data_IF_825294372493
#
_entry.id   IF_825294372493
#
_cell.length_a   1.000
_cell.length_b   1.000
_cell.length_c   1.000
_cell.angle_alpha   90.00
_cell.angle_beta   90.00
_cell.angle_gamma   90.00
#
_symmetry.space_group_name_H-M   'P 1'
#
loop_
_entity.id
_entity.type
_entity.pdbx_description
1 polymer ?
#
# COMPACT_ATOMS: atom_id res chain seq x y z
N UNK A 1 2.57 23.49 12.13
CA UNK A 1 1.40 23.34 11.52
C UNK A 1 0.66 22.44 12.10
N UNK A 2 -0.74 22.91 12.85
CA UNK A 2 -1.50 22.46 13.37
C UNK A 2 -1.69 20.76 12.97
N UNK A 3 -1.33 19.96 13.42
CA UNK A 3 -1.85 18.49 13.01
C UNK A 3 -3.13 18.12 12.22
N UNK A 4 -3.39 17.80 10.90
CA UNK A 4 -4.48 17.55 10.31
C UNK A 4 -4.88 16.59 11.13
N UNK A 5 -6.71 16.75 11.41
CA UNK A 5 -6.99 14.85 12.03
C UNK A 5 -7.80 14.62 10.88
N UNK A 6 -7.93 13.45 10.47
CA UNK A 6 -8.39 12.67 9.10
C UNK A 6 -8.88 11.65 9.58
N UNK A 7 -9.70 11.30 9.30
CA UNK A 7 -10.54 10.46 9.06
C UNK A 7 -10.89 9.31 7.52
N UNK A 8 -10.68 8.18 7.71
CA UNK A 8 -10.73 7.38 6.41
C UNK A 8 -12.20 6.69 6.26
N UNK A 9 -13.06 7.23 4.87
CA UNK A 9 -14.12 6.16 5.18
C UNK A 9 -13.96 6.14 3.84
N UNK A 10 -14.93 4.50 3.61
CA UNK A 10 -14.56 3.88 2.61
C UNK A 10 -15.74 4.57 1.87
N UNK A 11 -15.61 4.65 0.08
CA UNK A 11 -16.25 4.83 -0.60
C UNK A 11 -17.20 4.54 -0.79
N UNK A 12 -17.66 3.44 -0.69
CA UNK A 12 -18.91 2.41 -0.48
C UNK A 12 -20.02 3.38 0.82
N UNK A 13 -19.58 3.77 1.43
CA UNK A 13 -20.47 4.22 2.96
C UNK A 13 -20.32 5.48 2.25
N UNK A 14 -19.19 6.30 1.80
CA UNK A 14 -19.30 7.82 1.37
C UNK A 14 -20.61 8.21 0.49
N UNK A 15 -21.11 7.08 -0.42
CA UNK A 15 -21.84 7.06 -1.52
C UNK A 15 -23.04 6.85 -1.12
N UNK A 16 -23.49 5.72 -0.20
CA UNK A 16 -23.99 4.91 -0.18
C UNK A 16 -25.26 5.39 1.43
N UNK A 17 -24.28 5.94 2.37
CA UNK A 17 -24.87 6.17 3.64
C UNK A 17 -24.67 8.04 3.99
N UNK A 18 -24.65 8.44 2.91
CA UNK A 18 -24.80 10.40 3.70
C UNK A 18 -25.98 10.58 3.19
N UNK A 19 -26.97 11.39 3.96
CA UNK A 19 -28.07 11.84 4.25
C UNK A 19 -28.06 13.16 2.93
N UNK A 20 -29.47 13.62 3.11
CA UNK A 20 -29.64 14.73 2.50
C UNK A 20 -29.31 15.94 2.40
N UNK A 21 -28.76 16.09 4.22
CA UNK A 21 -28.55 17.21 5.01
C UNK A 21 -26.84 16.83 4.78
N UNK A 22 -26.41 16.42 4.02
CA UNK A 22 -25.27 15.86 4.04
C UNK A 22 -24.05 15.53 5.68
N UNK A 23 -24.93 14.11 5.90
CA UNK A 23 -24.49 14.12 7.31
C UNK A 23 -23.87 12.44 7.13
N UNK A 24 -23.43 12.13 7.43
CA UNK A 24 -23.00 10.55 7.98
C UNK A 24 -23.11 10.06 9.51
N UNK A 25 -23.35 9.01 9.85
CA UNK A 25 -23.45 8.53 11.51
C UNK A 25 -21.46 7.73 11.02
N UNK A 26 -21.35 7.74 12.35
CA UNK A 26 -20.28 6.62 12.49
C UNK A 26 -20.03 5.46 12.92
N UNK A 27 -19.55 4.50 12.26
CA UNK A 27 -19.16 3.48 12.84
C UNK A 27 -18.94 3.58 14.48
N UNK A 28 -18.85 2.69 15.32
CA UNK A 28 -18.32 2.42 16.79
C UNK A 28 -16.95 2.62 16.39
N UNK A 29 -16.25 1.99 15.50
CA UNK A 29 -14.94 2.07 15.06
C UNK A 29 -14.62 3.67 15.25
N UNK A 30 -15.48 4.06 14.07
CA UNK A 30 -14.92 5.63 14.03
C UNK A 30 -15.34 6.57 14.89
N UNK A 31 -15.90 6.60 15.41
CA UNK A 31 -16.47 7.35 16.88
C UNK A 31 -15.05 6.84 17.96
N UNK A 32 -15.17 5.28 17.97
CA UNK A 32 -13.86 5.31 19.12
C UNK A 32 -12.47 6.17 18.64
N UNK A 33 -12.32 6.01 17.60
CA UNK A 33 -10.77 6.79 16.72
C UNK A 33 -11.05 8.09 16.91
N UNK A 34 -12.48 8.91 16.65
CA UNK A 34 -12.40 10.44 16.89
C UNK A 34 -12.16 10.78 18.18
N UNK A 35 -13.18 10.09 19.47
CA UNK A 35 -13.21 10.33 20.74
C UNK A 35 -12.72 10.32 21.32
N UNK A 36 -11.64 8.61 21.09
CA UNK A 36 -10.98 8.08 22.43
C UNK A 36 -9.45 9.10 21.72
N UNK A 37 -9.00 8.41 20.73
CA UNK A 37 -7.82 8.36 20.71
C UNK A 37 -7.26 9.90 20.13
N UNK A 38 -8.08 10.57 19.29
CA UNK A 38 -8.04 11.81 18.65
C UNK A 38 -8.53 12.82 19.35
N UNK A 39 -9.18 12.54 20.69
CA UNK A 39 -9.74 13.00 21.87
C UNK A 39 -10.70 14.20 21.20
N UNK A 40 -11.44 14.16 20.29
CA UNK A 40 -12.05 15.47 19.20
C UNK A 40 -13.43 15.43 20.27
N UNK A 41 -14.27 16.84 19.58
CA UNK A 41 -15.17 17.33 20.24
C UNK A 41 -16.37 17.95 19.71
N UNK A 42 -17.54 18.03 19.96
CA UNK A 42 -18.48 18.56 18.91
C UNK A 42 -18.24 20.05 18.20
N UNK A 43 -18.29 19.87 16.83
CA UNK A 43 -17.64 21.41 16.34
C UNK A 43 -16.30 21.55 15.73
N UNK A 44 -15.44 20.27 16.24
CA UNK A 44 -14.31 20.49 15.71
C UNK A 44 -14.21 19.92 14.57
N UNK A 45 -13.29 20.61 13.61
CA UNK A 45 -12.85 20.23 12.04
C UNK A 45 -12.24 18.54 11.82
N UNK A 46 -12.53 18.46 11.07
CA UNK A 46 -12.03 17.33 10.76
C UNK A 46 -11.77 17.33 8.86
N UNK A 47 -10.51 16.45 8.16
CA UNK A 47 -10.43 16.15 7.14
C UNK A 47 -11.47 14.68 6.91
N UNK A 48 -12.28 14.30 5.98
CA UNK A 48 -12.46 12.88 5.30
C UNK A 48 -11.65 12.85 4.01
N UNK A 49 -11.45 11.39 4.19
CA UNK A 49 -11.20 11.12 3.05
C UNK A 49 -11.61 9.51 2.85
N UNK A 50 -11.32 9.33 1.40
CA UNK A 50 -11.86 8.30 0.32
C UNK A 50 -10.97 7.21 0.16
N UNK A 51 -9.57 7.31 0.36
CA UNK A 51 -8.69 6.39 -0.70
C UNK A 51 -8.64 6.54 -1.89
N UNK A 52 -9.47 7.30 -2.65
CA UNK A 52 -9.14 7.10 -4.02
C UNK A 52 -8.85 8.64 -4.63
N UNK A 53 -8.80 9.65 -3.79
CA UNK A 53 -7.73 10.55 -4.36
C UNK A 53 -8.44 11.44 -3.97
N UNK A 54 -9.82 11.79 -3.06
CA UNK A 54 -10.59 12.99 -2.78
C UNK A 54 -10.40 13.06 -1.24
N UNK A 55 -10.82 13.88 -0.91
CA UNK A 55 -10.89 15.20 0.41
C UNK A 55 -12.11 15.70 0.53
N UNK A 56 -12.43 16.22 2.07
CA UNK A 56 -13.42 16.70 2.22
C UNK A 56 -13.34 17.08 3.13
N UNK A 57 -13.41 18.69 3.89
CA UNK A 57 -13.82 18.88 5.12
C UNK A 57 -15.13 18.66 5.48
N UNK A 58 -15.03 17.97 7.06
CA UNK A 58 -16.42 17.78 7.75
C UNK A 58 -15.81 18.66 9.06
N UNK A 59 -17.17 18.77 9.95
CA UNK A 59 -17.07 18.88 11.00
C UNK A 59 -18.04 18.12 11.97
N UNK A 60 -17.79 18.00 13.34
CA UNK A 60 -18.32 16.48 14.51
C UNK A 60 -19.76 17.71 14.86
N UNK A 61 -20.99 17.47 14.48
CA UNK A 61 -22.65 17.79 14.84
C UNK A 61 -22.75 16.78 16.78
N UNK A 62 -22.77 15.41 16.43
CA UNK A 62 -22.96 14.82 17.52
C UNK A 62 -21.84 13.67 17.88
N UNK A 63 -21.69 13.09 18.89
CA UNK A 63 -21.18 11.78 19.23
C UNK A 63 -21.16 10.88 18.07
N UNK A 64 -21.49 10.94 17.24
CA UNK A 64 -21.83 9.44 16.37
C UNK A 64 -21.99 10.26 14.70
N UNK A 65 -21.81 11.39 14.25
CA UNK A 65 -22.35 12.19 13.26
C UNK A 65 -21.47 13.25 12.82
N UNK A 66 -20.75 13.37 11.29
CA UNK A 66 -19.98 13.99 11.42
C UNK A 66 -20.68 14.83 10.11
N UNK A 67 -20.51 15.95 9.88
CA UNK A 67 -21.52 16.60 8.83
C UNK A 67 -20.21 17.45 7.56
N UNK A 68 -20.42 17.31 6.46
CA UNK A 68 -20.03 17.66 5.07
C UNK A 68 -19.96 19.16 5.23
N UNK A 69 -18.94 20.31 5.18
CA UNK A 69 -19.36 22.05 5.63
C UNK A 69 -19.50 22.68 4.03
N UNK A 70 -18.88 21.96 3.04
CA UNK A 70 -19.10 22.36 1.79
C UNK A 70 -19.72 21.47 0.95
N UNK A 71 -20.65 21.16 1.35
CA UNK A 71 -21.40 19.42 0.64
C UNK A 71 -20.33 18.47 0.24
N UNK A 72 -20.95 17.19 -0.04
CA UNK A 72 -20.21 16.18 -0.61
C UNK A 72 -19.84 15.81 -1.73
N UNK A 73 -20.84 17.11 -2.80
CA UNK A 73 -20.75 16.71 -3.74
C UNK A 73 -19.29 17.50 -4.31
N UNK A 74 -18.88 18.68 -3.37
CA UNK A 74 -17.48 19.25 -3.62
C UNK A 74 -16.50 18.96 -3.06
N UNK A 75 -15.67 17.77 -3.37
CA UNK A 75 -14.56 17.43 -2.94
C UNK A 75 -13.34 18.69 -2.51
N UNK A 76 -12.97 18.75 -1.65
CA UNK A 76 -11.84 20.17 -1.22
C UNK A 76 -10.65 19.97 -2.18
N UNK A 77 -10.42 18.22 -2.56
CA UNK A 77 -9.83 18.11 -3.05
C UNK A 77 -9.25 17.09 -3.87
N UNK A 78 -9.13 16.92 -4.96
CA UNK A 78 -9.28 15.85 -6.08
C UNK A 78 -7.46 15.69 -6.96
N UNK A 79 -7.26 14.63 -6.47
CA UNK A 79 -5.93 14.03 -6.68
C UNK A 79 -5.90 12.59 -7.25
N UNK A 80 -5.49 12.86 -9.00
CA UNK A 80 -5.21 12.11 -9.75
C UNK A 80 -4.06 10.77 -9.05
N UNK A 81 -4.31 9.14 -9.28
CA UNK A 81 -3.30 8.52 -9.03
C UNK A 81 -2.35 8.32 -9.79
N UNK A 82 -1.20 8.62 -8.97
CA UNK A 82 0.07 8.62 -9.70
C UNK A 82 0.45 7.55 -10.40
N UNK A 83 1.60 6.98 -11.78
CA UNK A 83 1.62 6.62 -12.57
C UNK A 83 3.17 6.40 -12.92
N UNK A 84 3.50 5.02 -12.98
CA UNK A 84 3.38 4.15 -12.78
C UNK A 84 3.25 3.81 -11.18
N UNK A 85 2.37 2.69 -10.83
CA UNK A 85 2.18 1.91 -9.80
C UNK A 85 3.23 1.46 -9.64
N UNK A 86 3.50 1.62 -7.99
CA UNK A 86 4.34 1.22 -7.46
C UNK A 86 4.15 -0.26 -6.60
N UNK A 87 4.66 -1.13 -6.94
CA UNK A 87 3.93 -2.55 -6.14
C UNK A 87 4.89 -3.44 -5.89
N UNK A 88 4.55 -4.28 -5.15
CA UNK A 88 5.31 -5.12 -4.19
C UNK A 88 5.00 -6.41 -4.17
N UNK A 89 5.53 -7.79 -4.52
CA UNK A 89 5.48 -9.16 -3.98
C UNK A 89 6.49 -9.96 -2.99
N UNK A 90 5.85 -9.53 -1.84
CA UNK A 90 6.70 -9.79 -1.15
C UNK A 90 6.41 -11.19 -0.32
N UNK A 91 7.03 -12.39 -0.21
CA UNK A 91 6.82 -13.16 0.80
C UNK A 91 6.58 -12.68 2.14
N UNK A 92 4.99 -13.73 2.89
CA UNK A 92 4.93 -13.07 4.38
C UNK A 92 6.25 -13.97 5.17
N UNK A 93 6.72 -12.59 6.01
CA UNK A 93 7.95 -13.07 6.70
C UNK A 93 7.10 -13.59 7.96
N UNK A 94 7.60 -14.12 8.68
CA UNK A 94 7.51 -14.78 10.08
C UNK A 94 6.99 -14.01 11.37
N UNK A 95 7.74 -12.74 11.22
CA UNK A 95 7.35 -11.53 11.91
C UNK A 95 7.38 -10.18 11.40
N UNK A 96 6.99 -9.15 11.79
CA UNK A 96 7.11 -7.87 11.25
C UNK A 96 6.80 -7.31 9.90
N UNK A 97 5.59 -8.09 9.26
CA UNK A 97 4.63 -7.85 8.02
C UNK A 97 3.58 -6.76 7.88
N UNK A 98 3.46 -6.70 9.69
CA UNK A 98 2.94 -5.20 10.21
C UNK A 98 3.38 -4.15 9.55
N UNK A 99 4.37 -4.13 10.43
CA UNK A 99 5.24 -3.11 10.03
C UNK A 99 5.90 -2.71 8.95
N UNK A 100 6.07 -3.33 8.27
CA UNK A 100 6.31 -3.36 7.01
C UNK A 100 5.66 -2.61 5.90
N UNK A 101 3.55 -3.65 6.28
CA UNK A 101 2.85 -2.69 5.85
C UNK A 101 2.28 -1.43 6.10
N UNK A 102 2.46 -0.64 7.19
CA UNK A 102 2.62 0.76 7.66
C UNK A 102 3.89 1.18 7.25
N UNK A 103 5.08 1.22 7.11
CA UNK A 103 6.40 1.72 6.80
C UNK A 103 5.67 1.83 5.52
N UNK A 104 5.70 1.06 4.63
CA UNK A 104 5.46 1.06 2.94
C UNK A 104 4.25 1.64 2.50
N UNK A 105 3.18 1.69 3.76
CA UNK A 105 2.08 2.45 3.23
C UNK A 105 2.39 4.10 3.29
N UNK A 106 3.16 4.39 4.43
CA UNK A 106 4.03 6.17 4.54
C UNK A 106 4.77 6.16 3.60
N UNK A 107 5.65 5.36 3.07
CA UNK A 107 6.58 5.90 2.16
C UNK A 107 5.78 5.82 0.94
N UNK A 108 4.32 5.21 0.25
CA UNK A 108 3.58 5.47 -0.97
C UNK A 108 3.64 4.56 -1.71
N UNK A 109 3.89 3.17 -1.58
CA UNK A 109 3.09 1.99 -2.59
C UNK A 109 1.74 1.89 -2.76
N UNK A 110 1.42 1.54 -3.79
CA UNK A 110 0.42 1.55 -4.80
C UNK A 110 -0.16 -0.25 -4.17
N UNK A 111 0.27 -0.69 -4.59
CA UNK A 111 -0.63 -2.71 -4.43
C UNK A 111 0.69 -3.06 -3.37
N UNK A 112 0.50 -4.20 -2.92
CA UNK A 112 0.64 -4.80 -1.77
C UNK A 112 0.11 -6.53 -2.56
N UNK A 113 1.30 -7.67 -3.20
CA UNK A 113 0.30 -8.76 -3.42
C UNK A 113 1.48 -9.62 -1.88
N UNK A 114 0.73 -9.98 -1.13
CA UNK A 114 1.34 -11.05 -0.62
C UNK A 114 1.43 -12.64 -0.88
N UNK A 115 2.69 -12.92 -0.86
CA UNK A 115 3.31 -14.22 -1.61
C UNK A 115 3.33 -15.35 -0.31
N UNK A 116 3.16 -17.04 -0.26
CA UNK A 116 3.64 -17.90 -0.13
C UNK A 116 4.72 -18.77 -0.65
N UNK A 117 5.65 -19.00 -0.55
CA UNK A 117 6.82 -19.81 -1.07
C UNK A 117 7.12 -20.73 -0.73
N UNK A 118 7.58 -22.12 -1.28
CA UNK A 118 8.15 -23.31 -0.78
C UNK A 118 9.06 -23.23 0.38
N UNK A 119 9.86 -21.87 0.66
CA UNK A 119 10.35 -21.66 1.75
C UNK A 119 9.93 -20.57 2.71
N UNK A 120 8.70 -20.43 3.03
CA UNK A 120 7.84 -19.71 3.90
C UNK A 120 8.11 -20.46 5.06
N UNK A 121 7.71 -20.00 6.19
CA UNK A 121 7.91 -20.44 7.37
C UNK A 121 5.97 -19.80 7.61
N UNK A 122 4.87 -19.06 6.62
CA UNK A 122 3.38 -18.97 7.08
C UNK A 122 3.29 -19.70 5.78
N UNK A 123 2.60 -20.34 5.64
CA UNK A 123 1.98 -21.61 5.09
C UNK A 123 0.65 -21.16 4.27
N UNK A 124 -0.12 -19.98 5.25
CA UNK A 124 -1.64 -19.56 4.71
C UNK A 124 -1.57 -18.27 5.47
N UNK A 125 -2.35 -17.53 4.55
CA UNK A 125 -3.34 -15.92 5.05
C UNK A 125 -4.22 -16.21 5.58
N UNK A 126 -4.73 -16.25 6.72
CA UNK A 126 -6.08 -16.25 7.04
C UNK A 126 -7.10 -14.99 6.99
N UNK A 127 -8.31 -15.49 6.41
CA UNK A 127 -8.93 -13.57 6.51
C UNK A 127 -9.00 -12.65 7.75
N UNK A 128 -8.91 -13.39 9.21
CA UNK A 128 -9.04 -12.49 10.14
C UNK A 128 -7.46 -11.65 10.03
N UNK A 129 -6.61 -12.22 9.22
CA UNK A 129 -5.41 -11.56 9.38
C UNK A 129 -5.36 -10.50 7.87
N UNK A 130 -6.45 -10.80 6.85
CA UNK A 130 -6.30 -9.67 5.82
C UNK A 130 -7.09 -8.56 6.47
N UNK A 131 -8.34 -8.96 7.16
CA UNK A 131 -8.78 -7.79 7.86
C UNK A 131 -8.02 -6.84 8.67
N UNK A 132 -7.19 -7.14 9.54
CA UNK A 132 -6.06 -6.92 10.48
C UNK A 132 -5.01 -5.74 9.20
N UNK A 133 -4.46 -6.22 8.03
CA UNK A 133 -3.98 -5.62 7.46
C UNK A 133 -4.75 -4.23 6.85
N UNK A 134 -5.52 -4.63 6.23
CA UNK A 134 -6.58 -3.37 5.83
C UNK A 134 -6.85 -2.21 6.93
N UNK A 135 -6.73 -2.63 8.57
CA UNK A 135 -6.93 -1.88 9.63
C UNK A 135 -5.52 -1.02 8.90
N UNK A 136 -4.68 -1.53 9.28
CA UNK A 136 -3.21 -1.07 9.66
C UNK A 136 -2.82 -0.27 8.22
N UNK A 137 -3.52 -0.36 7.18
CA UNK A 137 -3.28 0.44 6.03
C UNK A 137 -4.09 1.62 6.22
N UNK A 138 -5.76 1.94 6.38
CA UNK A 138 -6.56 2.03 6.72
C UNK A 138 -5.74 3.52 7.84
N UNK A 139 -4.96 2.89 8.99
CA UNK A 139 -4.22 3.85 10.38
C UNK A 139 -2.88 5.01 9.37
N UNK A 140 -2.27 3.84 8.52
CA UNK A 140 -1.46 4.65 7.95
C UNK A 140 -1.43 5.36 7.51
N UNK A 141 -3.16 5.26 6.02
CA UNK A 141 -3.17 6.44 5.41
C UNK A 141 -3.67 7.89 6.20
N UNK A 142 -4.78 7.60 6.72
CA UNK A 142 -4.67 8.66 7.85
C UNK A 142 -3.38 9.48 8.57
N UNK A 143 -2.34 8.93 9.18
CA UNK A 143 -1.22 9.43 9.57
C UNK A 143 -0.35 10.29 8.61
N UNK A 144 0.02 9.24 7.44
CA UNK A 144 1.17 9.74 6.62
C UNK A 144 0.10 10.45 5.50
N UNK A 145 -1.24 10.92 5.58
CA UNK A 145 -1.86 12.48 4.98
C UNK A 145 -2.11 12.37 3.40
N UNK A 146 -2.04 10.59 2.98
CA UNK A 146 -2.39 10.13 1.96
C UNK A 146 -3.60 10.01 1.48
N UNK A 147 -3.83 10.46 0.12
CA UNK A 147 -5.28 10.59 -0.77
C UNK A 147 -5.85 9.40 -1.19
N UNK A 148 -4.59 8.64 -1.86
CA UNK A 148 -4.42 7.35 -2.35
C UNK A 148 -4.76 6.33 -1.33
N UNK A 149 -5.70 5.51 -1.07
CA UNK A 149 -5.08 3.82 -0.02
C UNK A 149 -4.24 2.93 -0.95
N UNK A 150 -3.12 2.58 -0.70
CA UNK A 150 -2.80 1.20 -1.77
C UNK A 150 -3.82 0.09 -1.25
N UNK A 151 -3.70 -0.95 -2.36
CA UNK A 151 -4.40 -2.03 -1.95
C UNK A 151 -3.68 -3.22 -1.84
N UNK A 152 -4.05 -3.99 -0.61
CA UNK A 152 -3.37 -5.56 -0.61
C UNK A 152 -4.42 -6.56 -0.98
N UNK A 153 -3.62 -7.37 -2.03
CA UNK A 153 -4.16 -8.52 -2.49
C UNK A 153 -4.56 -9.78 -1.64
N UNK A 154 -5.06 -10.42 -2.41
CA UNK A 154 -5.18 -11.79 -1.48
C UNK A 154 -3.73 -12.58 -1.89
N UNK A 155 -3.40 -13.46 -0.54
CA UNK A 155 -2.49 -14.19 -0.56
C UNK A 155 -2.00 -15.07 -1.76
N UNK A 156 -1.20 -14.95 -2.32
CA UNK A 156 -1.49 -16.31 -2.87
C UNK A 156 0.31 -17.16 -2.98
N UNK A 157 0.55 -18.23 -3.66
CA UNK A 157 1.93 -19.36 -3.69
C UNK A 157 2.44 -18.51 -4.99
N UNK A 158 3.33 -18.29 -5.20
CA UNK A 158 4.63 -17.52 -5.98
C UNK A 158 4.28 -18.22 -7.15
N UNK A 159 4.00 -19.43 -7.78
CA UNK A 159 3.59 -19.87 -8.99
C UNK A 159 2.35 -19.08 -9.55
N UNK A 160 1.52 -19.42 -8.31
CA UNK A 160 0.19 -19.10 -8.96
C UNK A 160 0.09 -17.56 -9.34
N UNK A 161 0.74 -16.61 -8.38
CA UNK A 161 0.84 -15.00 -8.48
C UNK A 161 1.78 -15.16 -10.19
N UNK A 162 2.87 -15.96 -9.93
CA UNK A 162 3.83 -15.62 -11.95
C UNK A 162 2.69 -15.66 -13.09
N UNK A 163 1.37 -16.99 -12.75
CA UNK A 163 0.80 -17.04 -14.28
C UNK A 163 -0.29 -15.98 -14.39
N UNK A 164 -0.69 -15.31 -13.13
CA UNK A 164 -1.22 -14.15 -13.52
C UNK A 164 -0.69 -12.59 -13.52
N UNK A 165 0.12 -12.67 -14.11
CA UNK A 165 1.20 -11.51 -14.08
C UNK A 165 0.35 -10.35 -15.35
N UNK A 166 0.31 -9.46 -15.39
CA UNK A 166 0.07 -8.29 -16.40
C UNK A 166 1.81 -8.30 -17.17
N UNK A 167 1.10 -8.84 -18.46
CA UNK A 167 2.31 -8.85 -19.60
C UNK A 167 2.75 -7.37 -19.43
N UNK A 168 2.35 -6.40 -19.35
CA UNK A 168 3.26 -4.71 -19.58
C UNK A 168 3.68 -4.21 -18.16
N UNK A 169 3.83 -5.10 -17.11
CA UNK A 169 4.64 -5.15 -16.05
C UNK A 169 5.49 -4.82 -16.12
N UNK A 170 6.48 -3.92 -15.29
CA UNK A 170 8.18 -4.21 -15.17
C UNK A 170 8.27 -4.48 -13.66
N UNK A 171 8.96 -6.08 -14.11
CA UNK A 171 9.22 -6.56 -12.38
C UNK A 171 10.75 -6.97 -12.41
N UNK A 172 10.94 -6.32 -11.50
CA UNK A 172 12.38 -7.05 -10.91
C UNK A 172 12.13 -7.90 -9.40
N UNK A 173 13.14 -9.19 -10.00
CA UNK A 173 13.14 -10.70 -9.05
C UNK A 173 13.97 -10.50 -8.13
N UNK A 174 14.17 -10.17 -6.45
CA UNK A 174 15.20 -9.51 -5.69
C UNK A 174 15.46 -11.00 -5.28
N UNK A 175 17.10 -11.19 -5.51
CA UNK A 175 17.74 -12.47 -5.29
C UNK A 175 18.90 -12.42 -4.36
N UNK A 176 19.19 -12.83 -3.26
CA UNK A 176 20.77 -12.30 -2.32
C UNK A 176 22.01 -13.30 -3.01
N UNK A 177 21.46 -14.91 -3.83
CA UNK A 177 22.22 -16.06 -3.71
C UNK A 177 22.92 -16.16 -5.60
N UNK A 178 22.04 -15.20 -6.07
CA UNK A 178 22.41 -14.99 -7.59
C UNK A 178 24.18 -14.55 -7.58
N UNK A 179 24.56 -14.65 -8.25
CA UNK A 179 25.88 -13.73 -8.96
C UNK A 179 25.62 -13.17 -10.18
N UNK A 180 26.03 -11.73 -10.24
CA UNK A 180 26.23 -11.00 -11.63
C UNK A 180 24.70 -10.33 -11.77
N UNK A 181 23.74 -9.89 -10.93
CA UNK A 181 22.75 -9.67 -10.47
C UNK A 181 22.98 -8.00 -10.68
N UNK A 182 21.99 -7.35 -11.69
CA UNK A 182 22.15 -5.58 -11.80
C UNK A 182 21.71 -5.31 -10.26
N UNK A 183 21.92 -3.95 -10.11
CA UNK A 183 21.87 -3.50 -9.05
C UNK A 183 20.15 -2.69 -9.66
N UNK A 184 19.39 -2.95 -8.36
CA UNK A 184 18.03 -2.60 -8.49
C UNK A 184 17.81 -1.21 -8.51
N UNK A 185 18.47 0.23 -8.47
CA UNK A 185 18.64 1.54 -8.82
C UNK A 185 18.77 1.32 -10.48
N UNK A 186 19.71 0.69 -11.25
CA UNK A 186 19.97 0.50 -12.35
C UNK A 186 19.25 -0.54 -13.48
N UNK A 187 18.37 -0.83 -12.54
CA UNK A 187 17.10 -1.56 -13.16
C UNK A 187 15.66 -0.59 -13.34
N UNK A 188 15.75 0.10 -12.29
CA UNK A 188 14.77 0.83 -12.09
C UNK A 188 14.83 1.93 -13.45
N UNK A 189 15.69 2.74 -13.79
CA UNK A 189 16.25 2.86 -14.30
C UNK A 189 15.86 2.86 -15.62
N UNK A 190 15.66 1.71 -15.77
CA UNK A 190 15.56 1.29 -17.66
C UNK A 190 14.14 0.78 -17.40
N UNK A 191 13.32 1.20 -16.51
CA UNK A 191 12.03 1.48 -16.96
C UNK A 191 11.33 1.85 -17.87
N UNK A 192 10.91 0.92 -19.40
CA UNK A 192 10.08 1.94 -20.11
C UNK A 192 8.89 2.30 -19.73
N UNK A 193 8.59 3.65 -20.74
CA UNK A 193 7.60 4.97 -20.31
C UNK A 193 6.13 4.65 -20.29
N UNK A 194 6.35 3.61 -20.80
CA UNK A 194 4.49 2.92 -20.96
C UNK A 194 3.99 1.67 -20.16
N UNK A 195 4.90 1.65 -19.14
CA UNK A 195 4.61 0.91 -18.24
C UNK A 195 3.99 1.48 -16.95
N UNK A 196 2.59 0.72 -17.14
CA UNK A 196 1.39 1.03 -15.56
C UNK A 196 1.65 0.91 -14.87
N UNK A 197 2.55 -0.32 -14.20
CA UNK A 197 3.22 -0.91 -13.01
C UNK A 197 4.40 -1.42 -13.16
N UNK A 198 4.92 -1.52 -11.98
CA UNK A 198 6.55 -1.70 -11.65
C UNK A 198 6.20 -2.21 -10.67
N UNK A 199 7.01 -3.65 -10.49
CA UNK A 199 6.97 -4.26 -9.23
C UNK A 199 8.02 -5.10 -9.10
N UNK A 200 8.60 -4.87 -7.91
CA UNK A 200 9.21 -5.79 -7.51
C UNK A 200 9.01 -7.14 -6.62
N UNK A 201 9.77 -8.10 -6.35
CA UNK A 201 9.45 -9.03 -5.97
C UNK A 201 10.36 -9.89 -4.62
N UNK A 202 10.06 -9.51 -3.38
CA UNK A 202 10.66 -10.08 -2.29
C UNK A 202 10.63 -11.32 -2.03
N UNK A 203 11.80 -12.22 -1.71
CA UNK A 203 11.60 -13.72 -1.31
C UNK A 203 11.30 -14.02 0.47
N UNK A 204 11.41 -15.23 0.68
CA UNK A 204 11.41 -15.66 2.15
C UNK A 204 12.53 -15.27 2.87
N UNK A 205 12.84 -15.09 4.04
CA UNK A 205 14.14 -15.46 5.29
C UNK A 205 14.87 -16.11 4.73
N UNK A 206 14.68 -17.51 4.01
CA UNK A 206 15.18 -18.98 3.88
C UNK A 206 15.85 -18.06 2.38
N UNK A 207 15.52 -17.37 1.51
CA UNK A 207 15.62 -17.14 0.12
C UNK A 207 14.96 -17.66 -0.63
N UNK A 208 15.17 -18.01 -2.09
CA UNK A 208 13.94 -19.05 -2.77
C UNK A 208 14.41 -20.01 -3.55
N UNK A 209 13.81 -20.62 -3.34
CA UNK A 209 14.21 -22.26 -4.27
C UNK A 209 14.65 -22.39 -5.50
N UNK A 210 15.05 -23.28 -6.18
CA UNK A 210 16.18 -23.91 -7.29
C UNK A 210 14.84 -23.27 -8.49
N UNK A 211 13.87 -23.72 -7.84
CA UNK A 211 12.25 -23.94 -9.00
C UNK A 211 11.65 -22.94 -8.96
N UNK A 212 11.48 -22.20 -7.71
CA UNK A 212 11.26 -20.52 -8.03
C UNK A 212 12.05 -19.81 -8.43
N UNK A 213 13.20 -19.78 -8.81
CA UNK A 213 14.35 -19.04 -9.32
C UNK A 213 14.14 -18.97 -10.77
N UNK A 214 13.84 -20.86 -11.43
CA UNK A 214 14.01 -21.12 -12.72
C UNK A 214 12.29 -20.66 -13.32
N UNK A 215 11.33 -20.52 -12.30
CA UNK A 215 10.40 -20.34 -12.76
C UNK A 215 10.15 -18.95 -13.12
N UNK A 216 11.02 -17.75 -12.33
CA UNK A 216 10.68 -16.37 -12.65
C UNK A 216 11.49 -15.92 -13.34
N UNK A 217 12.29 -16.74 -13.82
CA UNK A 217 13.72 -15.79 -14.57
C UNK A 217 12.60 -16.65 -16.36
N UNK A 218 12.14 -17.91 -15.95
CA UNK A 218 11.81 -18.15 -17.71
C UNK A 218 10.12 -17.64 -17.89
N UNK A 219 9.73 -17.12 -16.69
CA UNK A 219 8.36 -16.00 -17.16
C UNK A 219 8.57 -14.29 -17.12
N UNK A 220 9.65 -14.10 -17.24
CA UNK A 220 10.37 -13.07 -17.69
C UNK A 220 10.84 -11.85 -16.95
N UNK A 221 11.33 -12.51 -15.76
CA UNK A 221 11.02 -11.39 -14.70
C UNK A 221 13.04 -11.31 -14.71
N UNK A 222 13.24 -9.66 -14.23
CA UNK A 222 14.52 -9.22 -14.33
C UNK A 222 15.45 -9.62 -12.69
N UNK A 223 15.96 -10.29 -12.45
CA UNK A 223 16.96 -10.30 -11.75
C UNK A 223 17.54 -9.53 -11.14
N UNK A 224 17.17 -8.96 -9.49
CA UNK A 224 18.22 -7.72 -9.07
C UNK A 224 18.87 -7.68 -7.70
N UNK A 225 19.74 -7.29 -7.12
CA UNK A 225 20.34 -7.31 -6.01
C UNK A 225 20.22 -5.81 -5.20
N UNK A 226 19.86 -6.02 -3.87
CA UNK A 226 19.22 -4.79 -2.91
C UNK A 226 20.87 -4.22 -3.11
N UNK A 227 21.57 -4.60 -2.70
CA UNK A 227 22.97 -3.67 -2.06
C UNK A 227 23.88 -5.11 -1.95
N UNK A 228 24.90 -5.16 -1.11
CA UNK A 228 26.22 -5.89 -0.75
C UNK A 228 26.01 -6.30 -0.04
N UNK A 229 24.67 -6.32 0.92
CA UNK A 229 24.41 -7.06 2.30
C UNK A 229 23.41 -7.78 2.31
N UNK A 230 22.79 -8.89 2.69
CA UNK A 230 21.99 -9.57 2.46
C UNK A 230 20.68 -8.99 3.87
N UNK A 231 19.87 -8.69 2.86
CA UNK A 231 18.71 -7.96 3.77
C UNK A 231 17.81 -9.08 4.48
N UNK A 232 17.00 -8.42 5.23
CA UNK A 232 16.00 -9.38 5.74
C UNK A 232 14.62 -9.14 5.03
N UNK A 233 13.69 -10.03 4.55
CA UNK A 233 12.40 -9.42 3.99
C UNK A 233 11.88 -8.14 3.91
N UNK A 234 11.40 -7.39 4.98
CA UNK A 234 10.76 -6.83 5.72
C UNK A 234 11.68 -5.62 5.15
N UNK A 235 13.01 -5.43 5.87
CA UNK A 235 14.21 -4.22 4.98
C UNK A 235 14.42 -4.47 3.65
N UNK A 236 14.38 -5.62 2.93
CA UNK A 236 14.55 -5.00 1.37
C UNK A 236 13.24 -4.88 0.89
N UNK A 237 11.85 -4.97 1.15
CA UNK A 237 10.75 -4.84 0.78
C UNK A 237 10.40 -3.38 1.17
N UNK A 238 10.83 -2.38 2.45
CA UNK A 238 10.71 -1.24 2.42
C UNK A 238 11.69 -0.50 2.04
N UNK A 239 13.28 -1.21 1.61
CA UNK A 239 13.97 -0.60 0.89
C UNK A 239 13.63 0.06 -0.76
N UNK A 240 12.81 -1.00 -1.37
CA UNK A 240 12.59 -1.18 -2.48
C UNK A 240 11.74 -0.09 -2.43
N UNK A 241 10.35 -0.20 -1.87
CA UNK A 241 9.78 0.78 -1.92
C UNK A 241 10.26 2.22 -2.27
N UNK A 242 11.23 2.79 -1.22
CA UNK A 242 11.36 3.72 -1.06
C UNK A 242 12.17 4.21 -2.10
N UNK A 243 12.97 3.21 -2.68
CA UNK A 243 13.78 3.31 -4.28
C UNK A 243 12.92 3.69 -5.36
N UNK A 244 12.06 2.67 -5.51
CA UNK A 244 10.63 3.04 -6.77
C UNK A 244 9.88 4.09 -6.51
N UNK A 245 9.13 4.45 -5.18
CA UNK A 245 8.45 6.16 -5.06
C UNK A 245 9.08 7.09 -5.47
N UNK A 246 10.28 6.93 -4.97
CA UNK A 246 11.68 7.93 -5.44
C UNK A 246 11.82 8.22 -6.69
N UNK A 247 12.13 7.65 -7.59
CA UNK A 247 12.28 7.35 -8.75
C UNK A 247 11.21 7.38 -9.44
N UNK A 248 9.76 7.22 -9.00
CA UNK A 248 8.59 8.37 -9.65
C UNK A 248 8.53 9.22 -9.34
N UNK A 249 9.05 9.78 -8.29
CA UNK A 249 8.65 11.10 -7.79
C UNK A 249 9.45 12.24 -9.39
N UNK A 250 10.88 11.42 -8.95
CA UNK A 250 11.74 12.39 -9.89
C UNK A 250 11.53 12.07 -11.73
N UNK A 251 10.52 11.03 -12.14
CA UNK A 251 10.51 11.04 -13.35
C UNK A 251 9.05 11.85 -13.69
N UNK A 252 8.39 12.13 -12.63
CA UNK A 252 7.18 12.98 -12.90
C UNK A 252 7.38 14.43 -12.40
N UNK A 253 8.45 14.58 -12.38
CA UNK A 253 8.96 16.12 -12.34
C UNK A 253 9.79 16.95 -13.43
N UNK A 254 10.10 15.85 -14.72
CA UNK A 254 10.95 15.94 -15.43
C UNK A 254 9.72 16.11 -16.76
#
# INVERSE_FOLDING_TARGET
MAEKRRLFIKPNRLRDEIDSNGELILTSNESHYLFRVMRMRSEDLLEVIDGKGRLWNAKIVEKKTIKFTDGFDKPLEVVSRQRPLICIAVVIPKNGFENFLQMSCEIGFDIIQPLISKRSVVKECRYEKTTRFQKIIHEAVEQSERLWSPEIMQALTFPNWINDLHPEAHIGFAATRIEDLQDCVNWIKQTPHEVNQVWIVVGPEGGWNKDEEVLAFDSGLTGVSMGETILRTSTAAVSACQLMTSWRRLKSSL
#
